data_IF_239386747775
#
_entry.id   IF_239386747775
#
_cell.length_a   1.000
_cell.length_b   1.000
_cell.length_c   1.000
_cell.angle_alpha   90.00
_cell.angle_beta   90.00
_cell.angle_gamma   90.00
#
_symmetry.space_group_name_H-M   'P 1'
#
loop_
_entity.id
_entity.type
_entity.pdbx_description
1 polymer ?
#
# COMPACT_ATOMS: atom_id res chain seq x y z
N UNK A 1 9.79 -19.13 -21.87
CA UNK A 1 11.28 -18.82 -21.29
C UNK A 1 11.29 -17.68 -20.40
N UNK A 2 10.19 -18.08 -18.81
CA UNK A 2 10.12 -17.20 -18.00
C UNK A 2 11.38 -16.50 -17.10
N UNK A 3 11.66 -16.05 -17.06
CA UNK A 3 12.85 -15.35 -16.35
C UNK A 3 12.52 -14.56 -14.71
N UNK A 4 12.77 -15.50 -13.98
CA UNK A 4 12.41 -15.59 -12.73
C UNK A 4 13.08 -13.91 -12.23
N UNK A 5 12.29 -13.01 -12.07
CA UNK A 5 12.56 -11.80 -10.99
C UNK A 5 13.61 -12.35 -9.95
N UNK A 6 14.63 -12.38 -9.50
CA UNK A 6 15.49 -12.97 -8.44
C UNK A 6 14.91 -11.38 -7.51
N UNK A 7 14.89 -11.60 -6.83
CA UNK A 7 14.64 -10.49 -5.47
C UNK A 7 16.03 -10.43 -4.87
N UNK A 8 16.08 -8.88 -5.52
CA UNK A 8 17.67 -8.55 -5.01
C UNK A 8 17.85 -8.16 -4.34
N UNK A 9 18.78 -8.59 -3.16
CA UNK A 9 19.04 -8.12 -1.87
C UNK A 9 19.53 -6.76 -1.73
N UNK A 10 18.82 -5.77 -1.28
CA UNK A 10 18.62 -4.62 -0.52
C UNK A 10 19.07 -4.82 0.41
N UNK A 11 20.85 -4.58 0.60
CA UNK A 11 21.66 -4.58 1.44
C UNK A 11 22.70 -3.61 1.56
N UNK A 12 22.57 -2.75 0.72
CA UNK A 12 24.18 -1.75 0.65
C UNK A 12 23.79 -0.07 0.03
N UNK A 13 22.00 0.05 -0.02
CA UNK A 13 22.04 0.94 -0.22
C UNK A 13 20.97 2.23 0.46
N UNK A 14 20.60 1.97 1.89
CA UNK A 14 20.40 2.50 3.00
C UNK A 14 20.64 3.76 3.19
N UNK A 15 21.72 4.39 3.39
CA UNK A 15 22.79 5.08 3.64
C UNK A 15 22.22 6.50 2.61
N UNK A 16 22.48 6.03 1.46
CA UNK A 16 22.20 7.16 0.20
C UNK A 16 20.77 7.33 0.27
N UNK A 17 19.81 6.13 0.28
CA UNK A 17 18.18 6.63 0.36
C UNK A 17 17.66 8.23 1.59
N UNK A 18 18.32 7.56 2.59
CA UNK A 18 18.28 8.21 3.87
C UNK A 18 18.47 9.65 3.64
N UNK A 19 19.87 9.92 3.22
CA UNK A 19 20.44 11.11 2.72
C UNK A 19 19.68 11.78 2.09
N UNK A 20 19.29 11.39 0.95
CA UNK A 20 18.00 12.02 0.25
C UNK A 20 16.90 12.50 0.69
N UNK A 21 16.67 11.43 1.57
CA UNK A 21 14.84 11.96 2.24
C UNK A 21 15.13 12.70 3.32
N UNK A 22 16.23 13.14 3.54
CA UNK A 22 16.27 14.36 4.72
C UNK A 22 16.90 15.36 3.59
N UNK A 23 17.59 15.67 2.46
CA UNK A 23 17.69 16.27 1.76
C UNK A 23 16.44 16.96 1.25
N UNK A 24 15.22 16.22 0.75
CA UNK A 24 13.25 16.19 0.56
C UNK A 24 13.34 17.26 1.62
N UNK A 25 13.23 16.39 2.63
CA UNK A 25 13.09 16.87 4.12
C UNK A 25 13.15 18.37 4.59
N UNK A 26 14.55 18.68 4.23
CA UNK A 26 15.25 20.06 3.71
C UNK A 26 14.62 21.52 2.96
N UNK A 27 14.46 20.63 1.64
CA UNK A 27 13.92 20.97 0.77
C UNK A 27 12.42 21.70 1.15
N UNK A 28 11.76 21.12 1.86
CA UNK A 28 10.28 20.97 2.53
C UNK A 28 10.34 21.94 3.86
N UNK A 29 10.84 22.42 4.17
CA UNK A 29 11.51 23.55 5.91
C UNK A 29 10.71 22.57 6.62
N UNK A 30 11.40 21.20 6.70
CA UNK A 30 10.96 20.01 8.08
C UNK A 30 11.79 20.16 9.06
N UNK A 31 11.24 20.38 9.70
CA UNK A 31 12.29 20.97 11.53
C UNK A 31 12.66 19.16 11.56
N UNK A 32 13.54 19.27 12.62
CA UNK A 32 14.05 17.79 13.11
C UNK A 32 13.10 17.13 13.60
N UNK A 33 13.13 15.74 13.67
CA UNK A 33 11.75 15.07 14.38
C UNK A 33 10.45 15.06 13.53
N UNK A 34 10.61 16.19 12.46
CA UNK A 34 9.02 16.42 12.01
C UNK A 34 9.05 15.47 10.32
N UNK A 35 8.52 14.25 10.30
CA UNK A 35 8.46 13.54 9.63
C UNK A 35 7.98 13.92 8.21
N UNK A 36 7.99 13.50 7.38
CA UNK A 36 7.92 14.02 5.83
C UNK A 36 6.44 13.22 5.44
N UNK A 37 5.04 13.86 5.35
CA UNK A 37 4.12 13.04 5.10
C UNK A 37 3.66 13.29 3.85
N UNK A 38 3.59 11.83 2.98
CA UNK A 38 3.82 11.86 1.70
C UNK A 38 2.06 10.63 1.98
N UNK A 39 0.88 11.14 0.47
CA UNK A 39 -0.29 10.60 0.68
C UNK A 39 -0.52 10.90 -0.64
N UNK A 40 -0.54 9.44 -1.03
CA UNK A 40 -1.32 8.86 -2.65
C UNK A 40 -3.36 8.96 -2.18
N UNK A 41 -3.55 9.69 -3.23
CA UNK A 41 -5.40 9.88 -3.34
C UNK A 41 -5.66 9.04 -4.80
N UNK A 42 -5.89 7.93 -3.98
CA UNK A 42 -6.41 7.04 -5.16
C UNK A 42 -6.23 5.38 -4.92
N UNK A 43 -6.66 4.63 -4.96
CA UNK A 43 -5.96 3.57 -4.53
C UNK A 43 -6.12 2.29 -6.15
N UNK A 44 -6.49 2.83 -7.57
CA UNK A 44 -6.39 1.65 -7.98
C UNK A 44 -4.83 1.27 -8.34
N UNK A 45 -4.86 0.30 -9.25
CA UNK A 45 -3.56 -0.29 -9.41
C UNK A 45 -2.38 0.64 -9.72
N UNK A 46 -2.46 1.71 -10.31
CA UNK A 46 -1.03 2.78 -10.69
C UNK A 46 -1.09 3.41 -9.27
N UNK A 47 -2.19 3.78 -8.43
CA UNK A 47 -1.61 4.60 -7.10
C UNK A 47 -1.10 3.79 -5.87
N UNK A 48 -1.81 2.25 -5.86
CA UNK A 48 -1.61 1.46 -5.21
C UNK A 48 -0.07 0.77 -4.99
N UNK A 49 0.28 0.45 -6.44
CA UNK A 49 1.64 0.18 -6.78
C UNK A 49 3.18 1.37 -6.45
N UNK A 50 2.42 3.03 -6.84
CA UNK A 50 3.15 3.42 -6.43
C UNK A 50 3.30 4.12 -4.78
N UNK A 51 2.32 4.29 -3.88
CA UNK A 51 2.44 4.36 -2.82
C UNK A 51 3.58 2.74 -2.24
N UNK A 52 3.08 1.73 -3.00
CA UNK A 52 4.00 0.55 -2.25
C UNK A 52 5.46 0.31 -2.39
N UNK A 53 5.40 1.18 -3.77
CA UNK A 53 7.31 1.54 -3.85
C UNK A 53 7.69 2.44 -3.11
N UNK A 54 7.00 3.23 -2.60
CA UNK A 54 7.33 4.62 -1.79
C UNK A 54 7.66 3.83 -0.12
N UNK A 55 6.58 3.00 0.39
CA UNK A 55 6.62 2.23 1.29
C UNK A 55 7.26 1.25 1.51
N UNK A 56 8.00 0.59 0.20
CA UNK A 56 9.00 -0.55 0.32
C UNK A 56 9.99 0.01 0.17
N UNK A 57 10.51 1.42 -0.46
CA UNK A 57 11.66 2.14 -0.55
C UNK A 57 12.62 2.74 1.14
N UNK A 58 11.44 3.58 1.17
CA UNK A 58 11.43 4.93 2.75
C UNK A 58 10.79 3.99 3.86
N UNK A 59 9.95 3.45 3.66
CA UNK A 59 8.87 3.52 4.98
C UNK A 59 9.94 2.58 6.35
N UNK A 60 11.15 1.93 6.10
CA UNK A 60 12.10 1.86 6.97
C UNK A 60 12.18 2.64 7.74
N UNK A 61 11.86 4.24 7.14
CA UNK A 61 12.52 5.06 7.67
C UNK A 61 11.15 6.35 9.00
N UNK A 62 10.66 5.34 9.52
CA UNK A 62 9.68 6.08 10.36
C UNK A 62 9.46 7.20 10.64
N UNK A 63 10.69 6.94 11.28
CA UNK A 63 10.46 8.93 11.92
C UNK A 63 10.58 9.93 10.99
N UNK A 64 11.22 9.66 9.78
CA UNK A 64 11.58 10.72 8.72
C UNK A 64 10.30 10.36 7.80
N UNK A 65 9.68 9.43 7.65
CA UNK A 65 8.78 9.70 6.60
C UNK A 65 7.93 8.88 6.93
N UNK A 66 6.12 9.14 6.53
CA UNK A 66 5.01 8.54 6.56
C UNK A 66 4.46 8.25 5.22
N UNK A 67 4.30 7.46 5.39
CA UNK A 67 2.95 6.99 3.74
C UNK A 67 1.96 6.83 4.31
N UNK A 68 0.79 7.17 3.65
CA UNK A 68 -0.54 6.69 3.66
C UNK A 68 -1.07 6.70 2.23
N UNK A 69 -2.30 5.92 2.33
CA UNK A 69 -3.30 6.17 0.65
C UNK A 69 -4.59 6.32 0.93
N UNK A 70 -5.11 6.83 0.53
CA UNK A 70 -6.53 7.30 0.60
C UNK A 70 -7.03 6.46 -0.44
N UNK A 71 -8.02 5.60 -0.04
CA UNK A 71 -9.22 4.71 -0.78
C UNK A 71 -10.67 5.39 -0.59
N UNK A 72 -11.43 5.24 -1.71
CA UNK A 72 -13.15 5.36 -1.11
C UNK A 72 -13.23 4.00 -0.23
N UNK A 73 -13.95 4.13 0.44
CA UNK A 73 -14.85 2.99 1.10
C UNK A 73 -15.73 2.46 0.22
N UNK A 74 -15.86 1.21 0.83
CA UNK A 74 -17.30 0.49 0.29
C UNK A 74 -16.98 -0.43 -0.84
N UNK A 75 -16.19 -0.27 -1.17
CA UNK A 75 -16.19 -1.47 -2.71
C UNK A 75 -15.62 -2.70 -2.08
N UNK A 76 -16.87 -3.51 -1.67
CA UNK A 76 -17.30 -5.33 -1.44
C UNK A 76 -16.18 -6.03 -2.51
N UNK A 77 -15.29 -7.14 -2.06
CA UNK A 77 -14.72 -7.87 -3.16
C UNK A 77 -15.92 -9.18 -3.09
N UNK A 78 -15.95 -9.49 -4.32
CA UNK A 78 -16.53 -10.88 -4.45
C UNK A 78 -16.67 -12.39 -3.73
N UNK A 79 -17.33 -12.76 -4.34
CA UNK A 79 -16.94 -14.40 -3.75
C UNK A 79 -16.10 -15.17 -4.55
N UNK A 80 -15.88 -14.85 -5.53
CA UNK A 80 -14.95 -15.30 -7.31
C UNK A 80 -13.41 -14.82 -6.68
N UNK A 81 -13.45 -13.38 -6.75
CA UNK A 81 -12.41 -12.56 -6.30
C UNK A 81 -11.86 -12.67 -5.05
N UNK A 82 -12.64 -12.89 -3.66
CA UNK A 82 -12.29 -13.75 -2.71
C UNK A 82 -11.18 -15.34 -2.67
N UNK A 83 -12.37 -16.23 -3.20
CA UNK A 83 -11.74 -17.52 -3.48
C UNK A 83 -10.76 -17.29 -4.57
N UNK A 84 -9.94 -16.50 -5.93
CA UNK A 84 -9.26 -16.12 -6.09
C UNK A 84 -7.93 -15.70 -5.43
N UNK A 85 -8.38 -14.58 -4.90
CA UNK A 85 -7.07 -13.90 -3.63
C UNK A 85 -6.45 -15.10 -2.75
N UNK A 86 -7.70 -16.04 -1.84
CA UNK A 86 -7.00 -17.13 -1.57
C UNK A 86 -6.33 -17.84 -1.85
N UNK A 87 -6.57 -17.89 -3.53
CA UNK A 87 -5.40 -19.17 -4.39
C UNK A 87 -4.19 -18.12 -4.25
N UNK A 88 -4.28 -17.14 -4.69
CA UNK A 88 -2.91 -16.00 -4.96
C UNK A 88 -2.07 -16.16 -3.48
N UNK A 89 -2.84 -15.70 -2.18
CA UNK A 89 -2.51 -15.90 -0.65
C UNK A 89 -1.28 -17.05 -0.48
N UNK A 90 -2.18 -18.64 -1.15
CA UNK A 90 -1.56 -20.05 -0.98
C UNK A 90 -0.50 -20.13 -1.60
N UNK A 91 -0.50 -19.52 -2.85
CA UNK A 91 0.52 -20.09 -3.86
C UNK A 91 2.07 -19.17 -3.31
N UNK A 92 1.83 -18.34 -2.34
CA UNK A 92 2.75 -17.58 -2.29
C UNK A 92 3.56 -17.17 -0.58
N UNK A 93 4.63 -18.22 -0.58
CA UNK A 93 4.80 -18.54 1.17
C UNK A 93 4.93 -17.66 2.36
N UNK A 94 6.04 -16.19 1.40
CA UNK A 94 6.13 -15.03 1.96
C UNK A 94 4.78 -14.69 2.34
N UNK A 95 4.04 -14.35 1.81
CA UNK A 95 2.45 -14.15 2.28
C UNK A 95 1.90 -14.17 3.09
N UNK A 96 1.32 -15.77 2.59
CA UNK A 96 1.11 -16.71 3.72
C UNK A 96 1.27 -16.20 5.02
N UNK A 97 3.05 -16.70 5.25
CA UNK A 97 3.71 -16.39 6.86
C UNK A 97 3.40 -14.95 7.35
N UNK A 98 2.98 -13.94 6.47
CA UNK A 98 3.17 -12.66 6.82
C UNK A 98 1.75 -12.36 7.11
N UNK A 99 0.63 -13.41 6.44
CA UNK A 99 -0.48 -12.76 7.10
C UNK A 99 -1.13 -13.88 8.71
N UNK A 100 -0.04 -15.32 8.68
CA UNK A 100 -0.55 -15.83 9.65
C UNK A 100 0.13 -15.18 11.03
N UNK A 101 1.67 -14.81 10.84
CA UNK A 101 2.08 -13.57 11.94
C UNK A 101 1.40 -12.39 12.42
N UNK A 102 0.63 -12.13 11.23
CA UNK A 102 0.06 -10.79 11.66
C UNK A 102 -1.43 -10.88 12.40
N UNK A 103 -2.03 -12.57 12.14
CA UNK A 103 -3.41 -12.21 12.69
C UNK A 103 -4.50 -12.50 11.75
N UNK A 104 -4.15 -11.99 10.67
CA UNK A 104 -5.04 -12.06 9.98
C UNK A 104 -5.51 -12.56 8.10
N UNK A 105 -4.93 -14.13 8.91
CA UNK A 105 -4.79 -15.06 7.82
C UNK A 105 -6.61 -15.78 7.90
N UNK A 106 -7.10 -15.70 8.73
CA UNK A 106 -8.54 -16.22 9.31
C UNK A 106 -9.47 -15.34 8.63
N UNK A 107 -9.48 -14.07 8.21
CA UNK A 107 -9.98 -13.65 7.23
C UNK A 107 -10.18 -13.56 6.14
N UNK A 108 -9.49 -14.27 5.17
CA UNK A 108 -9.69 -14.87 4.20
C UNK A 108 -9.95 -16.01 3.89
N UNK A 109 -9.84 -16.88 4.90
CA UNK A 109 -10.68 -18.23 4.59
C UNK A 109 -12.35 -18.28 4.81
N UNK A 110 -12.53 -16.92 6.17
CA UNK A 110 -14.05 -16.49 5.89
C UNK A 110 -14.53 -16.37 4.89
N UNK A 111 -13.99 -15.22 4.37
CA UNK A 111 -14.09 -14.93 3.03
C UNK A 111 -14.53 -15.71 1.50
N UNK A 112 -13.62 -16.89 1.48
CA UNK A 112 -13.58 -17.84 0.60
C UNK A 112 -14.82 -18.40 0.82
N UNK A 113 -15.36 -18.93 2.35
CA UNK A 113 -16.32 -19.80 2.24
C UNK A 113 -17.93 -18.82 2.45
N UNK A 114 -17.70 -17.35 2.20
CA UNK A 114 -18.91 -17.38 2.06
C UNK A 114 -19.34 -16.10 3.62
N UNK A 115 -18.46 -16.62 4.44
CA UNK A 115 -19.20 -16.31 5.96
C UNK A 115 -18.50 -14.79 6.45
N UNK A 116 -17.93 -13.88 5.43
CA UNK A 116 -17.68 -12.95 5.71
C UNK A 116 -17.48 -11.84 4.84
N UNK A 117 -18.00 -10.62 4.50
CA UNK A 117 -17.15 -10.05 3.41
C UNK A 117 -16.16 -9.07 3.52
N UNK A 118 -15.28 -9.42 2.60
CA UNK A 118 -13.79 -8.30 2.89
C UNK A 118 -14.48 -6.88 1.89
N UNK A 119 -13.88 -6.23 2.16
CA UNK A 119 -14.01 -4.92 1.55
C UNK A 119 -12.40 -4.25 1.32
N UNK A 120 -12.28 -3.64 -0.15
CA UNK A 120 -11.39 -3.44 -0.84
C UNK A 120 -10.11 -2.43 -0.11
N UNK A 121 -10.66 -1.77 0.80
CA UNK A 121 -9.74 -1.17 2.04
C UNK A 121 -8.84 -2.01 3.17
N UNK A 122 -9.67 -3.01 3.26
CA UNK A 122 -9.39 -4.33 4.11
C UNK A 122 -8.23 -5.12 3.55
N UNK A 123 -8.24 -5.44 2.38
CA UNK A 123 -7.49 -5.93 1.54
C UNK A 123 -5.96 -5.51 1.05
N UNK A 124 -6.45 -4.19 0.99
CA UNK A 124 -5.08 -3.11 0.46
C UNK A 124 -4.44 -2.90 1.89
N UNK A 125 -5.03 -2.64 3.34
CA UNK A 125 -4.36 -2.93 4.81
C UNK A 125 -3.48 -4.13 4.29
N UNK A 126 -3.32 -5.08 3.78
CA UNK A 126 -2.48 -6.10 3.86
C UNK A 126 -1.69 -6.36 2.83
N UNK A 127 -1.72 -5.61 1.64
CA UNK A 127 -0.91 -5.57 0.16
C UNK A 127 -1.82 -6.17 -0.43
N UNK A 128 -3.28 -5.76 -0.88
CA UNK A 128 -3.65 -6.58 -1.90
C UNK A 128 -4.43 -5.63 -2.98
N UNK A 129 -4.12 -5.27 -3.96
CA UNK A 129 -5.10 -4.39 -4.25
C UNK A 129 -6.05 -5.41 -5.10
N UNK A 130 -7.39 -4.88 -5.25
CA UNK A 130 -8.50 -4.94 -5.82
C UNK A 130 -8.39 -5.30 -7.65
N UNK A 131 -7.62 -4.49 -8.12
CA UNK A 131 -7.38 -4.49 -9.55
C UNK A 131 -6.16 -4.99 -9.91
N UNK A 132 -5.38 -5.74 -8.90
CA UNK A 132 -4.24 -6.11 -9.03
C UNK A 132 -4.20 -7.83 -8.41
N UNK A 133 -4.75 -8.38 -8.17
CA UNK A 133 -5.05 -9.50 -7.00
C UNK A 133 -4.23 -10.16 -7.39
N UNK A 134 -3.68 -10.51 -8.09
CA UNK A 134 -2.26 -11.44 -8.25
C UNK A 134 -0.87 -11.01 -8.24
N UNK A 135 -1.04 -9.70 -8.07
CA UNK A 135 0.08 -8.95 -7.57
C UNK A 135 0.39 -8.59 -6.21
N UNK A 136 0.58 -9.04 -5.08
CA UNK A 136 0.36 -8.68 -3.84
C UNK A 136 1.59 -7.99 -3.77
N UNK A 137 1.61 -6.78 -2.85
CA UNK A 137 1.88 -5.42 -2.52
C UNK A 137 2.62 -5.80 -1.33
N UNK A 138 3.44 -4.71 -0.23
CA UNK A 138 3.72 -4.59 1.04
C UNK A 138 2.33 -3.99 1.25
N UNK A 139 2.22 -4.11 2.94
CA UNK A 139 1.29 -3.65 3.33
C UNK A 139 1.25 -2.21 3.49
N UNK A 140 -0.16 -0.97 3.48
CA UNK A 140 -0.25 -0.17 3.50
C UNK A 140 -1.15 0.42 4.39
N UNK A 141 -0.55 2.07 5.10
CA UNK A 141 -1.42 2.58 6.01
C UNK A 141 -2.71 3.10 4.92
N UNK A 142 -3.77 2.27 4.94
CA UNK A 142 -5.13 2.95 4.23
C UNK A 142 -5.75 3.99 5.04
N UNK A 143 -6.14 5.20 4.47
CA UNK A 143 -7.23 6.35 5.02
C UNK A 143 -8.26 6.22 4.29
N UNK A 144 -9.71 5.90 4.44
CA UNK A 144 -10.88 6.02 4.04
C UNK A 144 -11.50 7.20 3.90
N UNK A 145 -11.49 8.21 4.89
CA UNK A 145 -11.69 9.31 4.73
C UNK A 145 -10.76 10.24 4.57
N UNK A 146 -11.16 10.82 3.01
CA UNK A 146 -10.00 12.02 2.08
C UNK A 146 -9.32 13.36 3.10
N UNK A 147 -10.35 13.72 3.76
CA UNK A 147 -10.00 14.85 5.17
C UNK A 147 -8.91 14.61 6.03
N UNK A 148 -9.18 13.71 6.63
CA UNK A 148 -8.12 13.36 7.12
C UNK A 148 -7.22 12.78 6.38
N UNK A 149 -7.05 12.00 5.46
CA UNK A 149 -5.86 11.34 4.51
C UNK A 149 -5.02 12.55 4.54
N UNK A 150 -5.50 13.91 3.68
CA UNK A 150 -4.80 15.08 3.08
C UNK A 150 -4.20 15.99 4.43
N UNK A 151 -4.99 16.40 5.79
CA UNK A 151 -4.73 17.20 6.25
C UNK A 151 -3.53 17.54 6.41
N UNK A 152 -2.85 16.96 7.05
CA UNK A 152 -1.49 16.96 7.25
C UNK A 152 -0.01 16.49 6.51
N UNK A 153 -0.72 16.71 5.56
CA UNK A 153 0.38 15.84 4.05
C UNK A 153 1.28 16.79 3.31
N UNK A 154 2.60 16.45 3.86
CA UNK A 154 3.34 17.24 2.78
C UNK A 154 3.07 17.57 1.12
N UNK A 155 3.52 15.93 0.83
CA UNK A 155 3.06 15.97 -0.53
C UNK A 155 1.66 15.02 -0.58
N UNK A 156 0.93 15.61 -1.88
CA UNK A 156 -0.42 14.98 -2.05
C UNK A 156 -0.28 14.46 -3.67
N UNK A 157 0.16 13.00 -3.59
CA UNK A 157 0.00 12.13 -4.88
C UNK A 157 -1.55 12.21 -5.39
N UNK A 158 -1.73 12.52 -6.65
CA UNK A 158 -3.45 12.30 -7.49
C UNK A 158 -2.93 10.91 -8.47
N UNK A 159 -3.73 9.73 -7.84
CA UNK A 159 -3.97 8.66 -8.30
C UNK A 159 -5.21 8.22 -8.84
N UNK A 160 -6.02 9.48 -8.82
CA UNK A 160 -7.38 9.17 -9.31
C UNK A 160 -7.36 9.34 -11.12
N UNK A 161 -8.20 8.73 -11.86
CA UNK A 161 -8.34 8.88 -13.17
C UNK A 161 -9.13 9.88 -13.21
N UNK A 162 -8.51 10.47 -14.37
CA UNK A 162 -9.27 11.56 -14.96
C UNK A 162 -10.42 12.45 -14.85
N UNK A 163 -11.30 10.74 -15.22
CA UNK A 163 -12.81 10.78 -15.29
C UNK A 163 -13.07 11.26 -13.49
N UNK A 164 -12.64 10.98 -12.53
CA UNK A 164 -12.96 11.67 -11.34
C UNK A 164 -12.08 13.03 -10.75
N UNK A 165 -11.08 13.44 -11.88
CA UNK A 165 -11.08 14.79 -12.02
C UNK A 165 -11.78 15.90 -12.49
N UNK A 166 -12.17 17.14 -11.81
CA UNK A 166 -12.58 18.12 -12.26
C UNK A 166 -11.73 18.98 -12.63
N UNK A 167 -11.87 20.03 -14.02
CA UNK A 167 -11.27 21.18 -14.18
C UNK A 167 -11.36 22.27 -13.11
N UNK A 168 -10.48 22.95 -12.91
CA UNK A 168 -10.81 24.10 -12.08
C UNK A 168 -10.07 25.15 -12.66
#
# INVERSE_FOLDING_TARGET
MVGSIKAANHHNNGHGLEEKLDELRSLLGKADGDPLRIVGVGAGAWGSVFAALLQDSYGQFREKVQIRIWRRPGRAVDRATAEHLFEVINSREDVLRRLIWRCAYLKYVEARLGDRTLFADEILKDGFCLNMIETPLCPLKVVTNLQEAVWDADIVVNGLPSTETREV
#
